data_IF_160584807230
#
_entry.id   IF_160584807230
#
_cell.length_a   1.000
_cell.length_b   1.000
_cell.length_c   1.000
_cell.angle_alpha   90.00
_cell.angle_beta   90.00
_cell.angle_gamma   90.00
#
_symmetry.space_group_name_H-M   'P 1'
#
loop_
_entity.id
_entity.type
_entity.pdbx_description
1 polymer ?
#
# COMPACT_ATOMS: atom_id res chain seq x y z
N UNK A 1 -56.91 -21.61 -5.61
CA UNK A 1 -55.32 -22.12 -5.42
C UNK A 1 -55.18 -23.79 -5.10
N UNK A 2 -54.65 -24.82 -6.32
CA UNK A 2 -54.67 -26.28 -6.20
C UNK A 2 -53.91 -26.41 -5.18
N UNK A 3 -53.78 -27.69 -3.99
CA UNK A 3 -52.53 -27.86 -3.79
C UNK A 3 -51.49 -28.07 -3.84
N UNK A 4 -51.16 -28.64 -5.37
CA UNK A 4 -50.43 -28.39 -5.90
C UNK A 4 -49.64 -27.05 -6.56
N UNK A 5 -50.28 -26.33 -6.92
CA UNK A 5 -49.91 -24.78 -7.10
C UNK A 5 -48.84 -24.25 -5.72
N UNK A 6 -49.51 -24.67 -4.77
CA UNK A 6 -48.88 -24.00 -3.39
C UNK A 6 -47.73 -24.54 -3.02
N UNK A 7 -47.27 -26.02 -3.19
CA UNK A 7 -46.34 -26.62 -3.44
C UNK A 7 -45.07 -26.22 -3.95
N UNK A 8 -45.31 -26.28 -5.03
CA UNK A 8 -44.52 -25.41 -6.16
C UNK A 8 -44.35 -23.96 -5.88
N UNK A 9 -44.90 -22.77 -5.41
CA UNK A 9 -44.63 -21.74 -5.24
C UNK A 9 -43.35 -21.96 -3.59
N UNK A 10 -43.54 -22.81 -2.61
CA UNK A 10 -43.00 -23.05 -1.57
C UNK A 10 -41.27 -23.31 -2.12
N UNK A 11 -41.27 -24.57 -3.09
CA UNK A 11 -40.30 -25.35 -3.60
C UNK A 11 -39.66 -24.10 -4.43
N UNK A 12 -40.13 -23.01 -4.95
CA UNK A 12 -40.12 -21.94 -5.63
C UNK A 12 -38.83 -21.02 -4.60
N UNK A 13 -39.99 -20.13 -3.77
CA UNK A 13 -38.84 -19.62 -2.40
C UNK A 13 -38.18 -20.28 -1.90
N UNK A 14 -37.82 -21.76 -1.24
CA UNK A 14 -36.74 -22.61 -0.88
C UNK A 14 -35.50 -22.32 -1.72
N UNK A 15 -35.90 -22.84 -3.14
CA UNK A 15 -34.70 -22.70 -3.89
C UNK A 15 -33.91 -21.06 -4.23
N UNK A 16 -35.05 -20.13 -4.24
CA UNK A 16 -34.59 -18.86 -4.27
C UNK A 16 -34.00 -18.11 -2.69
N UNK A 17 -34.11 -18.54 -2.19
CA UNK A 17 -33.71 -18.51 -0.55
C UNK A 17 -32.13 -19.30 -0.44
N UNK A 18 -32.19 -20.59 -1.23
CA UNK A 18 -30.77 -21.06 -1.04
C UNK A 18 -30.31 -20.88 -1.86
N UNK A 19 -30.41 -20.37 -3.19
CA UNK A 19 -29.34 -19.15 -4.25
C UNK A 19 -29.11 -17.77 -3.35
N UNK A 20 -29.72 -17.33 -2.46
CA UNK A 20 -29.60 -16.18 -1.61
C UNK A 20 -28.60 -16.41 -0.82
N UNK A 21 -28.27 -17.55 -0.21
CA UNK A 21 -27.43 -18.19 1.18
C UNK A 21 -26.19 -18.70 0.29
N UNK A 22 -26.24 -18.85 -0.69
CA UNK A 22 -24.54 -19.64 -2.12
C UNK A 22 -24.13 -18.34 -2.17
N UNK A 23 -24.74 -16.78 -2.24
CA UNK A 23 -23.68 -15.17 -2.51
C UNK A 23 -22.87 -15.51 -1.32
N UNK A 24 -21.83 -16.29 -1.17
CA UNK A 24 -21.17 -16.71 0.08
C UNK A 24 -20.29 -14.92 0.13
N UNK A 25 -20.92 -14.36 1.20
CA UNK A 25 -19.77 -12.89 1.32
C UNK A 25 -18.60 -13.32 1.37
N UNK A 26 -17.60 -12.83 0.10
CA UNK A 26 -16.74 -13.03 0.12
C UNK A 26 -15.70 -12.34 1.05
N UNK A 27 -15.42 -12.54 1.97
CA UNK A 27 -14.35 -12.60 2.71
C UNK A 27 -13.90 -11.16 2.15
N UNK A 28 -13.79 -10.40 2.77
CA UNK A 28 -13.01 -8.83 2.16
C UNK A 28 -11.80 -8.64 2.15
N UNK A 29 -11.14 -8.95 1.11
CA UNK A 29 -9.64 -9.25 0.72
C UNK A 29 -8.51 -8.34 1.64
N UNK A 30 -8.91 -7.23 1.40
CA UNK A 30 -8.32 -5.65 2.33
C UNK A 30 -8.70 -5.72 3.87
N UNK A 31 -7.90 -5.15 4.89
CA UNK A 31 -7.50 -4.97 6.01
C UNK A 31 -6.34 -3.61 5.87
N UNK A 32 -7.38 -2.89 6.83
CA UNK A 32 -6.56 -0.93 6.81
C UNK A 32 -6.32 -1.26 8.08
N UNK A 33 -4.57 -1.16 8.33
CA UNK A 33 -4.36 -0.98 9.68
C UNK A 33 -4.10 0.27 9.93
N UNK A 34 -4.10 1.01 11.35
CA UNK A 34 -3.69 2.11 11.59
C UNK A 34 -2.65 2.37 12.31
N UNK A 35 -1.20 2.66 11.79
CA UNK A 35 -0.03 2.65 13.11
C UNK A 35 0.02 4.17 13.51
N UNK A 36 1.68 4.40 14.04
CA UNK A 36 1.44 6.11 14.66
C UNK A 36 1.45 7.27 13.72
N UNK A 37 2.49 6.79 12.86
CA UNK A 37 2.40 7.88 11.26
C UNK A 37 1.83 7.82 10.18
N UNK A 38 1.40 6.43 9.94
CA UNK A 38 0.77 5.95 8.89
C UNK A 38 -0.49 5.54 8.73
N UNK A 39 -1.38 5.12 7.61
CA UNK A 39 -2.54 4.15 7.78
C UNK A 39 -1.75 2.94 6.48
N UNK A 40 -1.75 1.45 6.39
CA UNK A 40 -1.97 0.79 5.67
C UNK A 40 -3.05 0.09 4.99
N UNK A 41 -3.48 0.24 3.83
CA UNK A 41 -4.86 -0.95 3.56
C UNK A 41 -4.02 -2.34 2.77
N UNK A 42 -4.02 -3.42 3.47
CA UNK A 42 -3.12 -4.44 2.88
C UNK A 42 -4.07 -5.73 2.56
N UNK A 43 -3.96 -6.02 1.30
CA UNK A 43 -4.16 -7.46 0.83
C UNK A 43 -3.71 -8.88 1.15
N UNK A 44 -4.49 -9.45 2.09
CA UNK A 44 -4.24 -10.83 2.37
C UNK A 44 -3.94 -11.95 1.14
N UNK A 45 -4.72 -11.85 0.28
CA UNK A 45 -4.76 -12.57 -0.71
C UNK A 45 -3.30 -12.14 -1.62
N UNK A 46 -3.33 -11.32 -1.93
CA UNK A 46 -1.75 -10.45 -2.48
C UNK A 46 -0.21 -10.83 -1.17
N UNK A 47 -0.68 -10.54 0.07
CA UNK A 47 0.33 -10.18 0.38
C UNK A 47 1.58 -8.93 0.81
N UNK A 48 0.65 -7.77 0.58
CA UNK A 48 1.32 -6.72 0.10
C UNK A 48 0.40 -5.34 0.64
N UNK A 49 0.95 -4.39 0.80
CA UNK A 49 0.03 -3.36 0.96
C UNK A 49 -0.78 -2.38 -0.42
N UNK A 50 -1.65 -2.48 -0.55
CA UNK A 50 -2.63 -1.91 -1.59
C UNK A 50 -2.59 -0.23 -1.74
N UNK A 51 -2.55 0.04 -0.59
CA UNK A 51 -2.31 1.57 -0.31
C UNK A 51 -1.93 1.81 1.11
N UNK A 52 -1.00 2.96 1.53
CA UNK A 52 0.28 3.40 2.23
C UNK A 52 -0.34 4.61 1.98
N UNK A 53 -0.68 5.71 3.34
CA UNK A 53 -0.83 6.79 3.26
C UNK A 53 -0.59 7.18 4.75
N UNK A 54 0.02 8.44 4.27
CA UNK A 54 0.94 9.57 5.50
C UNK A 54 0.75 10.87 5.26
N UNK A 55 1.54 11.47 5.82
CA UNK A 55 1.74 12.98 6.25
C UNK A 55 3.24 13.07 6.24
N UNK A 56 4.12 13.66 4.99
CA UNK A 56 5.23 13.93 5.43
C UNK A 56 5.30 15.90 5.67
N UNK A 57 5.71 15.73 7.31
CA UNK A 57 5.62 17.15 7.61
C UNK A 57 7.45 17.55 8.03
N UNK A 58 7.66 18.99 8.49
CA UNK A 58 8.78 19.26 8.55
C UNK A 58 9.03 19.34 9.70
N UNK A 59 7.65 19.43 11.01
CA UNK A 59 8.19 19.06 11.88
C UNK A 59 9.01 17.53 12.12
N UNK A 60 8.05 16.53 11.43
CA UNK A 60 8.25 15.02 11.69
C UNK A 60 9.79 15.28 11.14
N UNK A 61 10.58 15.71 10.47
CA UNK A 61 11.73 15.48 9.86
C UNK A 61 12.99 16.48 10.29
N UNK A 62 12.86 17.40 10.96
CA UNK A 62 13.51 18.49 11.76
C UNK A 62 13.29 18.02 13.32
N UNK A 63 14.14 17.59 13.88
CA UNK A 63 14.23 16.87 15.47
C UNK A 63 15.91 17.19 15.93
N UNK A 64 16.34 17.52 16.83
CA UNK A 64 17.37 17.77 17.66
C UNK A 64 17.85 16.37 17.70
N UNK A 65 17.41 15.47 17.89
CA UNK A 65 18.26 14.17 17.52
C UNK A 65 17.32 13.20 16.70
N UNK A 66 17.94 12.76 15.75
CA UNK A 66 17.22 11.68 15.08
C UNK A 66 17.43 10.64 16.16
N UNK A 67 16.25 9.38 15.77
CA UNK A 67 16.11 8.15 16.37
C UNK A 67 17.08 7.38 15.17
N UNK A 68 17.54 6.24 15.67
CA UNK A 68 18.60 5.32 14.88
C UNK A 68 17.59 4.14 14.18
N UNK A 69 18.04 4.24 12.88
CA UNK A 69 16.95 2.92 11.84
C UNK A 69 17.16 1.86 12.44
N UNK A 70 15.97 1.30 12.37
CA UNK A 70 15.53 -0.02 13.26
C UNK A 70 16.40 -0.97 12.59
N UNK A 71 16.13 -1.44 11.33
CA UNK A 71 16.17 -2.16 10.67
C UNK A 71 15.86 -3.72 10.92
N UNK A 72 14.82 -3.91 11.77
CA UNK A 72 14.44 -5.10 12.00
C UNK A 72 12.97 -5.56 11.22
N UNK A 73 13.31 -5.97 10.04
CA UNK A 73 11.68 -6.45 9.57
C UNK A 73 11.24 -7.72 10.25
N UNK A 74 9.44 -7.23 11.07
CA UNK A 74 9.50 -7.84 12.05
C UNK A 74 7.53 -8.01 11.22
N UNK A 75 6.81 -9.21 11.41
CA UNK A 75 5.31 -9.31 11.25
C UNK A 75 4.85 -8.14 11.65
N UNK A 76 3.55 -7.53 11.36
CA UNK A 76 2.44 -7.05 12.18
C UNK A 76 2.04 -7.39 13.13
N UNK A 77 1.96 -7.34 14.16
CA UNK A 77 1.63 -7.02 15.41
C UNK A 77 -0.41 -7.53 15.23
N UNK A 78 -0.88 -6.39 14.60
CA UNK A 78 -1.91 -6.12 13.57
C UNK A 78 -2.50 -7.14 12.64
N UNK A 79 -1.62 -8.16 12.73
CA UNK A 79 -2.23 -8.95 11.17
C UNK A 79 -1.63 -10.51 11.76
N UNK A 80 -2.20 -10.14 12.99
CA UNK A 80 -2.12 -11.86 13.83
C UNK A 80 -1.46 -13.11 12.69
N UNK A 81 -2.72 -13.72 12.03
CA UNK A 81 -2.82 -14.60 11.15
C UNK A 81 -1.92 -14.62 9.59
N UNK A 82 -1.66 -13.43 9.14
CA UNK A 82 -0.89 -12.97 7.92
C UNK A 82 1.15 -13.23 8.47
N UNK A 83 1.20 -13.89 9.42
CA UNK A 83 2.55 -12.99 9.57
C UNK A 83 3.75 -13.88 8.97
N UNK A 84 4.01 -14.60 8.60
CA UNK A 84 4.89 -15.42 8.07
C UNK A 84 5.28 -15.30 6.66
N UNK A 85 5.42 -13.81 6.32
CA UNK A 85 5.94 -13.06 5.07
C UNK A 85 7.53 -13.15 4.99
N UNK A 86 8.20 -13.12 5.68
CA UNK A 86 9.24 -12.73 6.35
C UNK A 86 10.06 -14.39 5.39
N UNK A 87 9.94 -15.31 5.36
CA UNK A 87 10.71 -16.32 4.77
C UNK A 87 10.16 -16.27 2.91
N UNK A 88 9.26 -15.72 2.67
CA UNK A 88 8.97 -15.12 1.15
C UNK A 88 9.70 -14.52 0.57
N UNK A 89 10.55 -13.25 1.74
CA UNK A 89 11.69 -12.25 0.52
C UNK A 89 12.98 -13.44 1.03
N UNK A 90 13.11 -14.48 1.69
CA UNK A 90 14.28 -14.58 1.80
C UNK A 90 14.95 -15.19 0.33
N UNK A 91 16.08 -15.06 -0.12
CA UNK A 91 16.69 -15.67 -1.24
C UNK A 91 15.99 -15.37 -2.21
N UNK A 92 15.22 -14.94 -2.52
CA UNK A 92 14.34 -14.48 -3.85
C UNK A 92 14.75 -13.15 -5.12
N UNK A 93 15.49 -12.43 -4.21
CA UNK A 93 16.41 -11.38 -5.13
C UNK A 93 15.17 -10.15 -5.14
N UNK A 94 14.11 -9.92 -4.00
CA UNK A 94 13.58 -8.77 -4.09
C UNK A 94 14.08 -7.97 -2.70
N UNK A 95 13.94 -6.86 -3.22
CA UNK A 95 14.26 -5.70 -1.24
C UNK A 95 13.08 -6.04 -1.32
N UNK A 96 12.81 -6.00 0.25
CA UNK A 96 11.74 -4.67 1.31
C UNK A 96 11.19 -3.99 1.09
N UNK A 97 11.01 -3.43 -0.23
CA UNK A 97 10.87 -2.19 -0.26
C UNK A 97 9.34 -1.00 0.61
N UNK A 98 9.88 -0.39 1.12
CA UNK A 98 9.08 0.42 1.98
C UNK A 98 8.20 1.40 0.89
N UNK A 99 6.71 1.24 1.80
CA UNK A 99 6.19 2.42 1.33
C UNK A 99 5.98 3.37 2.22
N UNK A 100 5.35 3.38 3.24
CA UNK A 100 6.21 4.28 4.45
C UNK A 100 7.55 4.30 4.83
N UNK A 101 8.34 5.19 4.36
CA UNK A 101 10.07 5.15 4.50
C UNK A 101 10.23 5.44 5.62
N UNK A 102 11.17 4.37 6.53
CA UNK A 102 12.12 4.96 7.95
C UNK A 102 12.13 6.35 7.83
N UNK A 103 12.89 6.84 7.06
CA UNK A 103 13.55 8.40 6.79
C UNK A 103 11.96 9.66 7.35
N UNK A 104 11.14 9.20 6.50
CA UNK A 104 10.26 9.77 7.46
C UNK A 104 9.63 10.24 8.78
N UNK A 105 10.41 8.52 9.44
CA UNK A 105 10.01 8.42 10.94
C UNK A 105 11.02 8.84 11.85
N UNK A 106 11.83 10.11 10.86
CA UNK A 106 13.61 9.99 11.50
C UNK A 106 13.70 10.63 13.09
N UNK A 107 12.13 11.22 13.35
CA UNK A 107 12.22 11.78 14.77
C UNK A 107 11.36 11.25 15.67
N UNK A 108 10.50 9.99 15.66
CA UNK A 108 9.55 9.14 16.12
C UNK A 108 10.29 7.54 16.29
N UNK A 109 10.10 7.40 17.83
CA UNK A 109 10.99 5.72 17.84
C UNK A 109 9.98 5.07 17.12
N UNK A 110 8.77 4.65 17.46
CA UNK A 110 7.63 3.87 17.56
C UNK A 110 7.39 4.09 16.06
N UNK A 111 7.17 5.20 14.99
CA UNK A 111 7.03 5.35 14.39
C UNK A 111 8.00 4.49 13.17
N UNK A 112 9.26 5.03 13.61
CA UNK A 112 10.32 4.41 12.63
C UNK A 112 10.19 2.84 12.50
N UNK A 113 10.13 1.90 13.98
CA UNK A 113 9.84 1.11 14.46
C UNK A 113 8.76 0.32 13.19
N UNK A 114 7.98 0.36 13.45
CA UNK A 114 6.20 0.35 12.54
C UNK A 114 7.00 0.31 11.68
N UNK A 115 7.23 1.40 10.91
CA UNK A 115 7.67 1.50 9.45
C UNK A 115 8.78 -0.13 8.78
N UNK A 116 9.30 -0.46 10.08
CA UNK A 116 9.31 -2.35 9.07
C UNK A 116 8.42 -3.11 9.42
N UNK A 117 7.25 -2.64 9.55
CA UNK A 117 5.94 -4.21 9.87
C UNK A 117 6.12 -4.70 8.06
N UNK A 118 6.27 -5.92 8.15
CA UNK A 118 5.75 -6.48 6.71
C UNK A 118 4.38 -6.40 6.20
N UNK A 119 3.37 -5.56 6.73
CA UNK A 119 2.26 -5.14 5.98
C UNK A 119 2.97 -3.45 5.47
N UNK A 120 3.87 -3.04 6.21
CA UNK A 120 4.37 -1.65 5.10
C UNK A 120 5.08 -2.65 4.02
N UNK A 121 5.61 -3.79 3.71
CA UNK A 121 6.73 -3.74 2.65
C UNK A 121 5.92 -4.44 1.00
N UNK A 122 6.52 -3.88 0.42
CA UNK A 122 6.51 -4.55 -1.38
C UNK A 122 7.49 -5.25 -1.91
N UNK A 123 7.06 -6.65 -2.46
CA UNK A 123 8.60 -7.04 -2.90
C UNK A 123 9.14 -6.28 -4.23
N UNK A 124 9.95 -5.33 -3.91
CA UNK A 124 10.66 -4.73 -5.11
C UNK A 124 11.80 -5.01 -6.02
N UNK A 125 12.18 -4.91 -7.27
CA UNK A 125 13.30 -5.57 -7.44
C UNK A 125 14.03 -3.99 -7.11
N UNK A 126 15.51 -4.28 -7.18
CA UNK A 126 16.26 -3.32 -6.29
C UNK A 126 16.90 -2.33 -7.45
N UNK A 127 16.49 -2.51 -8.69
CA UNK A 127 16.53 -1.28 -9.63
C UNK A 127 15.40 -0.49 -9.06
N UNK A 128 14.56 -0.60 -9.18
CA UNK A 128 13.22 0.48 -8.80
C UNK A 128 13.34 0.68 -7.28
N UNK A 129 13.68 0.17 -6.24
CA UNK A 129 13.70 0.46 -4.52
C UNK A 129 14.73 1.10 -4.75
N UNK A 130 16.22 1.09 -5.25
CA UNK A 130 17.15 1.52 -4.81
C UNK A 130 17.15 3.25 -5.67
N UNK A 131 16.85 3.18 -6.94
CA UNK A 131 16.82 4.23 -7.74
C UNK A 131 15.49 4.95 -7.84
N UNK A 132 14.54 5.06 -8.49
CA UNK A 132 13.82 6.27 -8.98
C UNK A 132 12.80 6.40 -7.56
N UNK A 133 12.42 4.66 -7.03
CA UNK A 133 11.77 4.62 -6.15
C UNK A 133 12.00 5.98 -4.79
N UNK A 134 13.75 5.59 -4.32
CA UNK A 134 14.19 5.96 -3.31
C UNK A 134 14.35 7.92 -3.78
N UNK A 135 14.96 8.12 -4.79
CA UNK A 135 15.02 9.45 -6.13
C UNK A 135 13.29 10.54 -5.13
N UNK A 136 12.37 9.53 -5.10
CA UNK A 136 11.13 10.22 -5.42
C UNK A 136 10.53 10.22 -4.04
N UNK A 137 11.34 9.30 -2.66
CA UNK A 137 11.04 9.89 -1.20
C UNK A 137 11.85 11.01 -0.94
N UNK A 138 13.42 11.07 -1.71
CA UNK A 138 14.30 12.38 -1.33
C UNK A 138 13.55 13.35 -1.75
N UNK A 139 12.98 13.94 -2.78
CA UNK A 139 11.84 14.75 -3.43
C UNK A 139 11.33 15.20 -2.68
N UNK A 140 10.15 14.10 -2.39
CA UNK A 140 9.04 14.19 -0.88
C UNK A 140 9.81 14.84 -0.17
N UNK A 141 10.83 14.45 0.58
CA UNK A 141 10.79 15.42 1.79
C UNK A 141 11.75 16.68 1.75
N UNK A 142 12.65 16.81 0.75
CA UNK A 142 12.81 18.21 0.42
C UNK A 142 11.52 19.00 0.28
N UNK A 143 10.43 18.60 -0.21
CA UNK A 143 9.27 19.74 -0.66
C UNK A 143 8.65 19.92 0.42
N UNK A 144 8.33 18.68 1.33
CA UNK A 144 7.76 18.77 3.21
C UNK A 144 8.94 19.52 3.98
N UNK A 145 10.07 20.00 3.65
CA UNK A 145 11.15 21.04 4.06
C UNK A 145 10.54 22.51 3.50
N UNK A 146 10.41 22.60 2.54
CA UNK A 146 9.85 23.80 1.75
C UNK A 146 8.87 24.37 2.19
N UNK A 147 7.07 23.44 2.14
CA UNK A 147 5.89 23.57 2.25
C UNK A 147 5.57 23.19 3.56
N UNK A 148 6.36 23.10 4.45
CA UNK A 148 5.85 22.40 6.16
C UNK A 148 5.36 21.10 6.06
N UNK A 149 4.27 20.77 5.07
CA UNK A 149 3.86 19.44 4.73
C UNK A 149 2.88 18.94 3.32
N UNK A 150 3.83 18.04 2.99
CA UNK A 150 3.23 17.03 1.86
C UNK A 150 2.08 15.85 2.38
N UNK A 151 0.76 15.66 1.63
CA UNK A 151 0.15 14.37 2.02
C UNK A 151 0.80 13.24 0.88
N UNK A 152 0.81 12.00 1.59
CA UNK A 152 1.70 10.84 0.38
C UNK A 152 0.28 9.87 0.40
N UNK A 153 0.35 9.38 -0.88
CA UNK A 153 -0.31 8.14 -1.14
C UNK A 153 0.59 7.26 -1.94
N UNK A 154 0.55 5.99 -1.61
CA UNK A 154 1.69 4.85 -2.41
C UNK A 154 0.93 3.56 -2.37
N UNK A 155 0.61 2.43 -3.60
CA UNK A 155 0.77 0.86 -3.48
C UNK A 155 1.42 0.69 -4.47
N UNK A 156 0.85 -0.71 -4.55
CA UNK A 156 0.87 -1.82 -5.67
C UNK A 156 -0.41 -2.36 -6.60
N UNK A 157 -0.17 -2.84 -7.36
CA UNK A 157 -1.01 -3.17 -8.32
C UNK A 157 -0.48 -4.13 -9.06
N UNK A 158 -1.02 -5.48 -9.45
CA UNK A 158 -1.16 -6.17 -10.44
C UNK A 158 -0.64 -7.81 -9.49
N UNK A 159 0.50 -8.34 -10.50
CA UNK A 159 1.06 -9.79 -9.91
C UNK A 159 2.09 -10.30 -11.18
N UNK A 160 3.20 -10.45 -10.87
CA UNK A 160 4.19 -10.80 -12.02
C UNK A 160 4.01 -12.04 -11.92
N UNK A 161 4.41 -12.74 -10.72
CA UNK A 161 4.81 -13.98 -9.54
C UNK A 161 4.47 -13.68 -8.29
N UNK A 162 4.51 -14.91 -7.67
CA UNK A 162 4.75 -15.20 -6.33
C UNK A 162 5.99 -15.65 -5.96
N UNK A 163 6.06 -15.35 -4.60
CA UNK A 163 7.06 -15.29 -3.66
C UNK A 163 6.56 -15.97 -2.52
N UNK A 164 6.39 -17.53 -2.13
CA UNK A 164 5.92 -17.76 -0.88
C UNK A 164 4.02 -17.17 -1.21
N UNK A 165 4.18 -16.62 0.32
CA UNK A 165 2.83 -16.11 0.64
C UNK A 165 2.71 -14.44 -0.07
N UNK A 166 3.93 -13.82 -0.77
CA UNK A 166 4.07 -12.35 -0.98
C UNK A 166 4.02 -12.63 -2.71
N UNK A 167 2.69 -11.69 -3.49
CA UNK A 167 2.96 -11.72 -4.68
C UNK A 167 3.67 -10.19 -4.97
N UNK A 168 4.50 -10.68 -6.21
CA UNK A 168 5.52 -9.64 -6.57
C UNK A 168 4.38 -8.83 -7.40
N UNK A 169 3.97 -7.65 -6.92
CA UNK A 169 3.25 -6.90 -8.00
C UNK A 169 4.34 -6.29 -9.17
N UNK A 170 3.11 -6.46 -10.52
CA UNK A 170 3.40 -5.28 -11.51
C UNK A 170 3.99 -4.47 -11.64
N UNK A 171 3.42 -3.16 -11.16
CA UNK A 171 3.33 -2.28 -11.14
C UNK A 171 3.26 -1.17 -9.41
N UNK A 172 4.47 -0.27 -9.14
CA UNK A 172 4.06 0.64 -7.73
C UNK A 172 3.90 2.11 -8.34
N UNK A 173 2.83 2.05 -7.79
CA UNK A 173 2.40 4.05 -7.90
C UNK A 173 2.47 4.46 -6.56
N UNK A 174 2.73 5.99 -6.91
CA UNK A 174 2.77 7.08 -5.72
C UNK A 174 2.38 8.32 -6.00
N UNK A 175 0.86 9.03 -5.14
CA UNK A 175 0.71 10.31 -5.52
C UNK A 175 0.62 11.02 -4.12
N UNK A 176 1.46 12.49 -4.18
CA UNK A 176 2.24 13.76 -4.06
C UNK A 176 1.22 14.63 -3.74
N UNK A 177 0.40 15.47 -3.19
CA UNK A 177 -0.64 16.02 -2.66
C UNK A 177 0.36 17.57 -2.08
N UNK A 178 0.44 18.32 -2.64
CA UNK A 178 1.46 19.83 -1.30
C UNK A 178 0.13 20.68 -0.99
N UNK A 179 -0.24 20.46 0.01
CA UNK A 179 -1.18 21.42 0.75
C UNK A 179 -1.09 22.86 0.26
N UNK A 180 0.00 23.74 0.49
CA UNK A 180 0.29 24.77 0.42
C UNK A 180 -0.09 25.68 -1.25
N UNK A 181 0.22 24.60 -2.07
CA UNK A 181 0.51 24.89 -3.63
C UNK A 181 -0.96 24.48 -4.07
N UNK A 182 -1.32 23.50 -3.31
CA UNK A 182 -2.56 22.41 -3.79
C UNK A 182 -2.66 21.93 -5.68
N UNK A 183 -1.33 21.38 -5.26
CA UNK A 183 -0.84 20.88 -6.11
C UNK A 183 -0.62 19.17 -6.18
N UNK A 184 -1.10 18.11 -7.36
CA UNK A 184 -0.97 17.18 -7.24
C UNK A 184 0.33 16.68 -8.34
N UNK A 185 0.44 15.60 -7.38
CA UNK A 185 1.84 15.05 -8.77
C UNK A 185 1.61 13.42 -8.41
N UNK A 186 1.65 12.46 -9.50
CA UNK A 186 1.65 10.90 -9.37
C UNK A 186 2.34 10.67 -10.70
N UNK A 187 2.91 9.59 -9.92
CA UNK A 187 3.90 8.21 -10.77
C UNK A 187 3.44 6.92 -10.66
N UNK A 188 3.69 6.23 -11.52
CA UNK A 188 3.22 4.97 -12.01
C UNK A 188 4.97 4.22 -12.48
N UNK A 189 5.39 3.29 -11.47
CA UNK A 189 6.57 2.79 -12.07
C UNK A 189 6.09 1.22 -12.16
N UNK A 190 7.13 1.15 -13.45
CA UNK A 190 7.08 -0.55 -13.54
C UNK A 190 7.98 -1.19 -12.96
N UNK A 191 7.42 -2.82 -11.60
CA UNK A 191 8.12 -3.26 -11.23
C UNK A 191 9.42 -4.54 -12.04
N UNK A 192 10.11 -3.71 -12.33
CA UNK A 192 11.18 -5.03 -13.22
C UNK A 192 12.78 -4.11 -12.86
N UNK A 193 13.69 -5.21 -13.23
CA UNK A 193 15.18 -5.05 -13.04
C UNK A 193 15.43 -4.15 -13.80
N UNK A 194 15.29 -3.34 -15.14
CA UNK A 194 15.83 -2.48 -15.59
C UNK A 194 16.65 -1.00 -14.95
N UNK A 195 17.31 -0.39 -15.44
CA UNK A 195 17.98 0.67 -15.21
C UNK A 195 17.06 1.97 -14.88
N UNK A 196 16.90 2.37 -13.72
CA UNK A 196 15.66 3.79 -13.51
C UNK A 196 15.89 5.01 -14.51
N UNK A 197 14.84 4.93 -15.00
CA UNK A 197 14.80 6.08 -15.90
C UNK A 197 14.71 7.46 -15.55
N UNK A 198 14.25 7.59 -14.58
CA UNK A 198 14.30 8.88 -13.91
C UNK A 198 12.56 9.11 -13.50
N UNK A 199 12.62 10.12 -12.83
CA UNK A 199 11.23 9.86 -12.56
C UNK A 199 9.82 10.59 -13.25
N UNK A 200 10.44 11.89 -14.43
CA UNK A 200 9.48 12.37 -15.17
C UNK A 200 8.73 11.13 -16.35
N UNK A 201 9.80 10.40 -16.75
CA UNK A 201 9.44 9.07 -17.37
C UNK A 201 8.23 8.46 -16.97
N UNK A 202 8.36 8.25 -15.58
CA UNK A 202 7.02 7.63 -14.72
C UNK A 202 6.01 8.68 -13.80
N UNK A 203 5.82 9.97 -14.40
CA UNK A 203 5.03 10.87 -14.04
C UNK A 203 3.55 10.45 -14.59
N UNK A 204 2.54 10.32 -14.16
CA UNK A 204 1.13 10.08 -14.91
C UNK A 204 0.45 11.04 -14.62
N UNK A 205 -0.96 11.09 -15.48
CA UNK A 205 -1.98 11.90 -14.79
C UNK A 205 -2.49 11.59 -13.86
N UNK A 206 -3.13 11.93 -12.57
CA UNK A 206 -4.00 11.38 -11.13
C UNK A 206 -5.08 10.21 -11.81
N UNK A 207 -5.91 10.57 -12.38
CA UNK A 207 -6.78 9.36 -13.09
C UNK A 207 -6.46 8.08 -13.42
N UNK A 208 -5.23 8.13 -13.89
CA UNK A 208 -4.71 6.77 -14.18
C UNK A 208 -4.46 5.97 -13.13
N UNK A 209 -3.65 6.57 -11.69
CA UNK A 209 -3.33 5.93 -10.64
C UNK A 209 -5.04 5.44 -10.22
N UNK A 210 -5.82 6.58 -9.89
CA UNK A 210 -7.55 6.23 -9.31
C UNK A 210 -8.02 4.89 -10.15
N UNK A 211 -7.51 5.03 -11.59
CA UNK A 211 -8.40 4.04 -12.34
C UNK A 211 -7.85 2.42 -11.82
N UNK A 212 -6.79 2.79 -12.07
CA UNK A 212 -5.70 1.37 -11.80
C UNK A 212 -5.98 0.87 -10.59
N UNK A 213 -5.62 1.83 -9.60
CA UNK A 213 -6.00 1.73 -7.59
C UNK A 213 -7.28 1.00 -7.16
N UNK A 214 -8.48 1.87 -8.05
CA UNK A 214 -9.44 2.13 -7.33
C UNK A 214 -9.85 2.65 -6.07
N UNK A 215 -8.41 3.48 -6.13
CA UNK A 215 -8.91 4.63 -4.91
C UNK A 215 -8.96 6.14 -5.59
N UNK A 216 -10.00 6.75 -4.90
CA UNK A 216 -10.01 8.02 -4.97
C UNK A 216 -8.79 8.91 -4.34
N UNK A 217 -8.86 9.85 -4.67
CA UNK A 217 -7.95 11.07 -3.79
C UNK A 217 -8.61 12.39 -3.74
N UNK A 218 -8.86 12.80 -2.44
CA UNK A 218 -8.86 13.85 -1.69
C UNK A 218 -8.51 14.95 -0.83
N UNK A 219 -8.68 15.86 -0.36
CA UNK A 219 -8.40 16.22 1.14
C UNK A 219 -9.31 16.53 1.82
N UNK A 220 -9.71 16.06 2.79
CA UNK A 220 -10.20 16.26 3.78
C UNK A 220 -10.34 17.79 4.32
N UNK A 221 -11.33 18.89 4.02
CA UNK A 221 -11.09 19.91 4.52
C UNK A 221 -11.59 20.15 5.74
#
# INVERSE_FOLDING_TARGET
>A
MRAKEKVFIIIGLILLLILFTFLGVKAQDTITIKHKAYSTTFSKSKGYPVKVEWWVTKAGLTCPIKVKRNDKFIPDPKLINETDLQSSYTGQGFDRGHNFPAADAACDQVANEESFYFSNMTAQYPALNRGDWKELEMMTREGALKDDSIHVWCGSVGEIKKIGKVSVPKQCWKVIHTKKTNEWLAFLFDNNQDKADGLKNNEVPLNVIEQISGFKFYINK
#
